data_IF_982776138704
#
_entry.id   IF_982776138704
#
_cell.length_a   1.000
_cell.length_b   1.000
_cell.length_c   1.000
_cell.angle_alpha   90.00
_cell.angle_beta   90.00
_cell.angle_gamma   90.00
#
_symmetry.space_group_name_H-M   'P 1'
#
loop_
_entity.id
_entity.type
_entity.pdbx_description
1 polymer ?
#
# COMPACT_ATOMS: atom_id res chain seq x y z
N UNK A 1 22.30 20.55 20.83
CA UNK A 1 20.89 19.91 19.10
C UNK A 1 20.84 21.28 18.19
N UNK A 2 19.91 22.04 19.00
CA UNK A 2 20.07 23.34 17.97
C UNK A 2 21.08 24.25 18.10
N UNK A 3 21.97 24.15 18.61
CA UNK A 3 23.52 25.16 18.78
C UNK A 3 23.93 24.56 17.15
N UNK A 4 24.41 23.37 17.14
CA UNK A 4 24.95 22.66 15.97
C UNK A 4 24.00 22.81 14.82
N UNK A 5 22.70 22.67 14.90
CA UNK A 5 21.68 22.88 13.85
C UNK A 5 21.98 24.02 13.20
N UNK A 6 21.93 25.75 14.26
CA UNK A 6 22.34 26.76 14.04
C UNK A 6 23.60 27.17 13.14
N UNK A 7 24.57 26.30 13.53
CA UNK A 7 26.11 26.19 13.10
C UNK A 7 26.21 25.83 11.77
N UNK A 8 25.36 24.78 11.56
CA UNK A 8 25.09 23.68 10.06
C UNK A 8 23.92 25.37 9.04
N UNK A 9 23.56 26.35 9.66
CA UNK A 9 22.54 27.18 8.75
C UNK A 9 21.12 26.39 8.46
N UNK A 10 20.70 25.61 9.29
CA UNK A 10 19.45 24.71 9.15
C UNK A 10 18.25 25.47 10.56
N UNK A 11 17.04 25.49 10.20
CA UNK A 11 16.20 26.32 11.49
C UNK A 11 15.04 25.13 11.51
N UNK A 12 14.51 24.78 12.62
CA UNK A 12 13.62 23.66 12.94
C UNK A 12 12.29 24.70 12.44
N UNK A 13 11.68 24.12 12.19
CA UNK A 13 9.97 24.20 11.10
C UNK A 13 9.34 23.81 12.56
N UNK A 14 8.16 25.01 13.82
CA UNK A 14 7.93 24.42 14.92
C UNK A 14 6.49 23.70 14.49
N UNK A 15 5.86 24.21 13.33
CA UNK A 15 4.94 23.25 13.19
C UNK A 15 4.60 22.31 12.82
N UNK A 16 5.94 21.91 12.10
CA UNK A 16 6.38 20.11 12.05
C UNK A 16 6.93 19.51 12.79
N UNK A 17 7.46 19.91 13.83
CA UNK A 17 7.90 19.54 15.23
C UNK A 17 7.36 19.44 16.30
N UNK A 18 6.72 17.84 17.09
CA UNK A 18 6.57 17.33 18.45
C UNK A 18 6.66 16.54 18.31
N UNK A 19 6.77 16.60 20.05
CA UNK A 19 7.65 15.56 20.75
C UNK A 19 6.00 14.66 21.00
N UNK A 20 6.08 13.36 20.74
CA UNK A 20 5.14 12.48 21.18
C UNK A 20 5.48 11.76 21.62
N UNK A 21 4.87 11.11 22.81
CA UNK A 21 5.29 9.99 23.79
C UNK A 21 4.65 8.84 23.16
N UNK A 22 5.79 7.73 22.38
CA UNK A 22 4.90 6.90 21.53
C UNK A 22 4.28 5.60 22.29
N UNK A 23 4.46 5.66 23.52
CA UNK A 23 3.91 4.88 24.45
C UNK A 23 2.00 5.05 24.61
N UNK A 24 2.08 6.52 24.30
CA UNK A 24 0.15 6.46 24.76
C UNK A 24 -0.26 6.38 23.53
N UNK A 25 -1.82 6.54 23.24
CA UNK A 25 -2.43 6.58 22.34
C UNK A 25 -2.37 7.62 21.03
N UNK A 26 -2.37 7.64 20.25
CA UNK A 26 -2.07 9.06 19.00
C UNK A 26 -0.82 9.06 18.27
N UNK A 27 0.37 8.08 18.67
CA UNK A 27 1.79 7.68 18.29
C UNK A 27 2.16 8.99 17.62
N UNK A 28 2.62 8.25 16.45
CA UNK A 28 3.57 9.10 15.15
C UNK A 28 4.15 8.46 13.97
N UNK A 29 3.55 9.15 13.49
CA UNK A 29 4.46 8.77 11.75
C UNK A 29 5.61 9.05 11.43
N UNK A 30 6.39 8.21 10.74
CA UNK A 30 7.83 8.25 10.64
C UNK A 30 7.68 6.97 9.18
N UNK A 31 9.04 7.47 8.52
CA UNK A 31 9.07 6.58 7.14
C UNK A 31 7.90 6.04 6.95
N UNK A 32 6.93 6.34 6.44
CA UNK A 32 5.88 5.40 6.31
C UNK A 32 5.49 4.33 7.35
N UNK A 33 5.73 4.43 8.19
CA UNK A 33 5.08 3.43 9.75
C UNK A 33 4.48 4.45 10.47
N UNK A 34 3.28 3.92 11.17
CA UNK A 34 2.84 4.61 12.36
C UNK A 34 2.99 3.94 13.72
N UNK A 35 3.82 4.35 14.40
CA UNK A 35 4.04 3.55 16.05
C UNK A 35 3.29 4.28 16.93
N UNK A 36 2.89 2.92 17.79
CA UNK A 36 2.15 3.47 18.61
C UNK A 36 2.10 2.32 19.85
N UNK A 37 2.24 2.68 20.94
CA UNK A 37 2.37 1.62 22.53
C UNK A 37 3.05 0.65 21.80
N UNK A 38 4.83 0.77 21.61
CA UNK A 38 5.37 -0.42 21.38
C UNK A 38 5.37 -0.94 20.01
N UNK A 39 4.05 -0.81 18.94
CA UNK A 39 4.04 -1.67 17.81
C UNK A 39 3.90 -0.35 16.63
N UNK A 40 4.36 -1.00 15.60
CA UNK A 40 4.44 -0.57 14.43
C UNK A 40 3.66 -1.16 12.89
N UNK A 41 2.67 -0.26 12.13
CA UNK A 41 2.28 -0.40 10.93
C UNK A 41 2.17 -0.09 9.72
N UNK A 42 2.23 0.28 9.23
CA UNK A 42 2.42 0.79 8.04
C UNK A 42 1.31 1.82 7.74
N UNK A 43 1.83 3.23 7.95
CA UNK A 43 0.49 3.89 8.01
C UNK A 43 -0.35 4.00 6.82
N UNK A 44 -1.79 4.68 7.04
CA UNK A 44 -2.69 4.96 5.79
C UNK A 44 -2.41 5.59 4.31
N UNK A 45 -1.40 6.62 4.77
CA UNK A 45 -0.86 7.01 3.19
C UNK A 45 0.01 5.91 2.59
N UNK A 46 0.39 5.49 3.41
CA UNK A 46 1.80 4.42 2.39
C UNK A 46 0.57 2.85 1.95
N UNK A 47 -0.50 2.66 2.76
CA UNK A 47 -1.39 1.89 1.93
C UNK A 47 -2.11 2.27 0.52
N UNK A 48 -2.66 3.56 0.95
CA UNK A 48 -2.94 4.39 -0.29
C UNK A 48 -2.02 4.68 -1.27
N UNK A 49 -0.47 4.83 -1.22
CA UNK A 49 0.01 5.04 -2.35
C UNK A 49 0.35 3.64 -2.78
N UNK A 50 0.57 2.53 -1.99
CA UNK A 50 0.37 1.20 -3.03
C UNK A 50 -0.88 0.88 -3.75
N UNK A 51 -1.97 1.30 -2.98
CA UNK A 51 -3.40 1.39 -4.29
C UNK A 51 -3.39 1.93 -5.46
N UNK A 52 -3.26 3.32 -5.04
CA UNK A 52 -2.79 3.95 -6.35
C UNK A 52 -1.45 3.71 -7.34
N UNK A 53 -0.70 2.92 -6.87
CA UNK A 53 0.63 2.24 -7.72
C UNK A 53 -0.34 1.12 -8.59
N UNK A 54 -0.67 -0.10 -7.36
CA UNK A 54 -1.43 -1.11 -8.02
C UNK A 54 -2.77 -0.64 -9.24
N UNK A 55 -3.04 0.46 -8.78
CA UNK A 55 -4.70 0.62 -9.50
C UNK A 55 -4.16 1.62 -11.04
N UNK A 56 -3.09 1.79 -11.48
CA UNK A 56 -2.56 2.70 -12.16
C UNK A 56 -2.22 1.50 -13.77
N UNK A 57 -1.82 0.61 -12.84
CA UNK A 57 -1.06 -0.86 -13.71
C UNK A 57 -1.87 -1.92 -13.98
N UNK A 58 -3.34 -1.57 -13.64
CA UNK A 58 -4.44 -2.49 -13.49
C UNK A 58 -5.86 -1.88 -13.49
N UNK A 59 -5.50 -0.92 -14.78
CA UNK A 59 -7.14 -0.50 -15.34
C UNK A 59 -7.59 -1.33 -16.06
N UNK A 60 -9.08 -1.39 -15.38
CA UNK A 60 -9.74 -2.07 -16.65
C UNK A 60 -9.95 -2.69 -17.79
N UNK A 61 -9.34 -1.67 -18.97
CA UNK A 61 -9.15 -1.70 -20.69
C UNK A 61 -7.79 -1.60 -20.64
N UNK A 62 -6.82 -2.23 -19.68
CA UNK A 62 -5.36 -2.97 -20.05
C UNK A 62 -5.63 -3.71 -20.71
N UNK A 63 -4.50 -3.42 -22.09
CA UNK A 63 -4.42 -4.26 -23.20
C UNK A 63 -3.38 -5.14 -22.95
N UNK A 64 -2.40 -4.95 -22.60
CA UNK A 64 -0.90 -5.94 -22.40
C UNK A 64 -1.69 -6.98 -21.28
N UNK A 65 -0.23 -8.37 -21.86
CA UNK A 65 -1.25 -9.81 -22.06
C UNK A 65 -0.85 -9.70 -20.26
N UNK A 66 -1.80 -10.73 -19.87
CA UNK A 66 -2.48 -11.23 -18.26
C UNK A 66 -1.22 -10.92 -17.69
N UNK A 67 -0.17 -12.11 -17.98
CA UNK A 67 1.26 -12.64 -17.72
C UNK A 67 1.76 -11.39 -16.69
N UNK A 68 2.00 -10.48 -17.96
CA UNK A 68 3.14 -9.25 -17.37
C UNK A 68 2.06 -8.27 -16.23
N UNK A 69 1.20 -7.96 -16.42
CA UNK A 69 0.32 -7.08 -15.44
C UNK A 69 0.15 -8.09 -13.86
N UNK A 70 0.27 -9.28 -13.95
CA UNK A 70 0.67 -10.18 -12.99
C UNK A 70 1.86 -10.16 -12.17
N UNK A 71 3.05 -10.12 -13.44
CA UNK A 71 4.37 -10.09 -12.65
C UNK A 71 4.48 -8.47 -12.57
N UNK A 72 4.11 -7.59 -12.49
CA UNK A 72 4.15 -6.45 -12.90
C UNK A 72 3.28 -6.21 -11.35
N UNK A 73 2.09 -6.16 -10.71
CA UNK A 73 1.49 -6.08 -9.83
C UNK A 73 2.49 -6.99 -8.49
N UNK A 74 2.80 -8.47 -8.70
CA UNK A 74 3.80 -8.98 -7.72
C UNK A 74 5.09 -8.13 -7.48
N UNK A 75 5.42 -7.71 -8.54
CA UNK A 75 7.19 -7.06 -8.07
C UNK A 75 6.73 -5.65 -6.91
N UNK A 76 5.38 -5.37 -7.57
CA UNK A 76 4.80 -3.79 -6.67
C UNK A 76 4.71 -4.13 -5.18
N UNK A 77 4.07 -5.54 -5.40
CA UNK A 77 3.70 -6.30 -3.94
C UNK A 77 4.45 -6.42 -2.82
N UNK A 78 5.47 -7.21 -3.46
CA UNK A 78 6.65 -8.44 -2.72
C UNK A 78 7.65 -6.92 -2.61
N UNK A 79 8.18 -6.29 -2.94
CA UNK A 79 8.73 -4.73 -2.71
C UNK A 79 8.24 -4.04 -1.41
N UNK A 80 6.89 -4.07 -1.70
CA UNK A 80 6.28 -3.04 0.12
C UNK A 80 6.22 -4.00 0.57
N UNK A 81 5.92 -5.63 0.97
CA UNK A 81 6.53 -6.14 1.75
C UNK A 81 7.69 -6.67 2.06
N UNK A 82 8.51 -6.64 1.43
CA UNK A 82 9.67 -6.28 2.06
C UNK A 82 10.08 -5.29 2.64
N UNK A 83 9.63 -4.24 1.97
CA UNK A 83 10.18 -2.50 2.78
C UNK A 83 9.22 -2.68 4.29
N UNK A 84 7.47 -3.05 4.21
CA UNK A 84 6.95 -3.28 5.32
C UNK A 84 6.89 -4.65 6.16
N UNK A 85 7.74 -5.20 6.15
CA UNK A 85 8.25 -6.92 6.95
C UNK A 85 8.50 -6.22 8.03
N UNK A 86 8.25 -6.98 9.42
CA UNK A 86 8.20 -7.02 10.67
C UNK A 86 7.25 -5.87 11.71
N UNK A 87 6.78 -5.47 10.76
CA UNK A 87 5.18 -4.77 11.62
C UNK A 87 4.51 -5.81 12.13
N UNK A 88 3.85 -5.63 13.02
CA UNK A 88 2.77 -6.15 13.83
C UNK A 88 1.71 -6.29 13.22
N UNK A 89 1.30 -5.95 12.49
CA UNK A 89 -0.12 -5.88 11.96
C UNK A 89 0.40 -6.76 10.36
N UNK A 90 -0.11 -8.06 10.01
CA UNK A 90 -0.28 -8.92 9.04
C UNK A 90 -1.02 -7.72 7.91
N UNK A 91 -0.53 -7.74 6.30
CA UNK A 91 -0.84 -6.95 5.47
C UNK A 91 -2.70 -7.42 5.02
N UNK A 92 -3.35 -6.42 5.31
CA UNK A 92 -4.59 -6.49 5.32
C UNK A 92 -5.43 -7.33 4.31
N UNK A 93 -6.18 -8.56 4.39
CA UNK A 93 -7.15 -9.16 3.71
C UNK A 93 -7.13 -8.55 2.81
N UNK A 94 -7.91 -7.42 2.96
CA UNK A 94 -8.68 -6.44 2.37
C UNK A 94 -7.99 -5.80 0.78
N UNK A 95 -6.50 -5.42 1.50
CA UNK A 95 -5.88 -5.39 0.38
C UNK A 95 -6.14 -6.37 -0.54
N UNK A 96 -5.44 -7.84 -0.11
CA UNK A 96 -5.54 -8.53 -1.18
C UNK A 96 -6.29 -8.83 -1.69
N UNK A 97 -7.95 -9.23 -1.22
CA UNK A 97 -9.00 -9.17 -1.74
C UNK A 97 -9.09 -8.07 -3.26
N UNK A 98 -9.21 -6.27 -2.66
CA UNK A 98 -8.96 -5.50 -3.63
C UNK A 98 -7.84 -5.74 -4.89
N UNK A 99 -6.92 -6.12 -4.55
CA UNK A 99 -5.85 -6.84 -5.62
C UNK A 99 -6.56 -7.48 -6.47
N UNK A 100 -7.01 -8.68 -5.93
CA UNK A 100 -7.80 -9.84 -6.71
C UNK A 100 -8.76 -9.59 -7.60
N UNK A 101 -9.74 -8.50 -7.22
CA UNK A 101 -10.98 -8.03 -8.15
C UNK A 101 -10.59 -7.24 -9.43
N UNK A 102 -9.75 -6.00 -8.88
CA UNK A 102 -8.72 -5.88 -9.64
C UNK A 102 -8.44 -6.40 -11.31
N UNK A 103 -7.62 -7.59 -11.04
CA UNK A 103 -7.12 -8.45 -12.01
C UNK A 103 -8.42 -8.90 -12.40
N UNK A 104 -9.74 -10.37 -11.52
CA UNK A 104 -10.52 -10.19 -12.36
C UNK A 104 -11.84 -8.98 -13.09
N UNK A 105 -12.06 -7.94 -12.71
CA UNK A 105 -12.13 -6.72 -13.47
C UNK A 105 -11.79 -6.67 -14.84
N UNK A 106 -10.33 -7.57 -14.99
CA UNK A 106 -9.37 -6.87 -16.30
C UNK A 106 -10.34 -8.54 -17.13
N UNK A 107 -10.08 -9.33 -16.22
CA UNK A 107 -10.31 -10.61 -17.03
C UNK A 107 -11.95 -10.44 -17.83
N UNK A 108 -12.89 -10.13 -16.34
CA UNK A 108 -14.04 -9.92 -17.19
C UNK A 108 -13.90 -9.24 -18.50
N UNK A 109 -13.27 -7.83 -18.41
CA UNK A 109 -13.66 -7.31 -19.66
C UNK A 109 -13.19 -7.80 -20.78
N UNK A 110 -12.20 -9.12 -21.32
CA UNK A 110 -12.13 -9.24 -22.09
C UNK A 110 -12.66 -10.60 -22.56
N UNK A 111 -13.09 -11.03 -21.20
CA UNK A 111 -14.35 -12.21 -21.76
C UNK A 111 -15.47 -11.33 -22.12
N UNK A 112 -15.57 -9.93 -22.44
CA UNK A 112 -16.88 -9.28 -23.06
C UNK A 112 -17.97 -9.10 -22.16
N UNK A 113 -17.85 -8.84 -20.51
CA UNK A 113 -18.38 -9.12 -19.33
C UNK A 113 -18.29 -7.09 -18.90
N UNK A 114 -19.21 -6.94 -18.19
CA UNK A 114 -19.84 -5.91 -17.62
C UNK A 114 -19.65 -5.95 -16.39
N UNK A 115 -18.84 -4.60 -15.63
CA UNK A 115 -18.65 -4.59 -14.38
C UNK A 115 -17.57 -5.08 -13.47
N UNK A 116 -17.35 -4.62 -12.47
CA UNK A 116 -16.35 -5.22 -11.77
C UNK A 116 -16.21 -6.76 -11.40
N UNK A 117 -14.98 -7.35 -11.47
CA UNK A 117 -15.10 -8.87 -10.74
C UNK A 117 -15.62 -9.17 -8.97
N UNK A 118 -16.57 -10.14 -9.34
CA UNK A 118 -17.61 -10.47 -8.24
C UNK A 118 -18.25 -11.82 -8.32
N UNK A 119 -18.26 -12.48 -7.52
CA UNK A 119 -19.56 -13.78 -7.24
C UNK A 119 -18.75 -14.95 -7.95
N UNK A 120 -19.10 -15.09 -8.64
CA UNK A 120 -19.11 -16.50 -9.85
C UNK A 120 -17.62 -16.20 -10.31
N UNK A 121 -17.22 -14.95 -10.33
CA UNK A 121 -16.01 -14.79 -11.20
C UNK A 121 -14.62 -14.99 -10.34
N UNK A 122 -14.90 -15.72 -8.59
CA UNK A 122 -13.47 -15.91 -8.24
C UNK A 122 -13.48 -17.87 -8.29
N UNK A 123 -14.69 -18.22 -9.12
CA UNK A 123 -14.35 -19.74 -9.23
C UNK A 123 -14.07 -19.83 -11.24
N UNK A 124 -14.60 -18.45 -12.07
CA UNK A 124 -13.72 -18.48 -13.09
C UNK A 124 -12.83 -18.28 -13.36
N UNK A 125 -12.02 -17.47 -12.10
CA UNK A 125 -10.62 -16.78 -12.58
C UNK A 125 -10.29 -17.08 -11.49
N UNK A 126 -9.52 -18.34 -10.65
CA UNK A 126 -9.24 -18.61 -9.75
C UNK A 126 -7.67 -18.37 -9.31
N UNK A 127 -7.45 -18.02 -8.43
CA UNK A 127 -6.29 -17.75 -7.60
C UNK A 127 -5.21 -18.36 -8.03
N UNK A 128 -3.98 -17.98 -8.92
CA UNK A 128 -2.84 -18.65 -9.23
C UNK A 128 -1.82 -18.92 -7.99
#
# INVERSE_FOLDING_TARGET
METWMAEAGLTLHPEKMRVVDATQKGGFEFLGWHFERGYKWPRRKSIQKLKDSVRARTKRNNGHDMCSIIKLVNSITRGWGNYFRGGVQKVPKSLDQWIRMRLRSIFRKRDKRKGRGHGRDHNRYPNA
#
